data_IF_865015228823
#
_entry.id   IF_865015228823
#
_cell.length_a   1.000
_cell.length_b   1.000
_cell.length_c   1.000
_cell.angle_alpha   90.00
_cell.angle_beta   90.00
_cell.angle_gamma   90.00
#
_symmetry.space_group_name_H-M   'P 1'
#
loop_
_entity.id
_entity.type
_entity.pdbx_description
1 polymer ?
#
# COMPACT_ATOMS: atom_id res chain seq x y z
N UNK A 1 11.56 -9.45 68.16
CA UNK A 1 10.70 -9.48 67.11
C UNK A 1 11.14 -8.25 65.95
N UNK A 2 11.70 -9.44 64.96
CA UNK A 2 12.60 -8.81 63.61
C UNK A 2 11.36 -8.53 62.63
N UNK A 3 11.39 -7.18 62.46
CA UNK A 3 10.43 -6.68 61.23
C UNK A 3 11.50 -6.68 59.99
N UNK A 4 10.18 -7.49 58.75
CA UNK A 4 11.03 -7.23 57.89
C UNK A 4 9.82 -6.63 56.79
N UNK A 5 10.83 -5.28 56.27
CA UNK A 5 10.61 -4.59 54.94
C UNK A 5 10.67 -5.54 53.49
N UNK A 6 9.48 -6.17 52.71
CA UNK A 6 9.57 -6.33 51.42
C UNK A 6 9.34 -4.49 50.54
N UNK A 7 10.20 -4.77 50.07
CA UNK A 7 10.41 -3.62 49.10
C UNK A 7 10.38 -3.91 47.85
N UNK A 8 8.96 -3.41 46.94
CA UNK A 8 8.34 -3.47 46.18
C UNK A 8 9.30 -2.81 45.12
N UNK A 9 9.84 -2.78 43.94
CA UNK A 9 10.51 -2.45 43.04
C UNK A 9 9.35 -2.71 42.16
N UNK A 10 8.79 -1.03 41.69
CA UNK A 10 7.43 -0.76 40.55
C UNK A 10 8.61 -0.15 39.25
N UNK A 11 8.60 -1.28 38.35
CA UNK A 11 9.38 -0.81 37.37
C UNK A 11 8.59 0.52 36.36
N UNK A 12 8.13 1.29 36.54
CA UNK A 12 7.88 2.18 35.66
C UNK A 12 8.17 2.01 34.56
N UNK A 13 6.65 1.64 33.45
CA UNK A 13 7.32 1.65 32.08
C UNK A 13 6.38 2.81 31.36
N UNK A 14 7.40 3.26 31.48
CA UNK A 14 7.38 4.57 30.39
C UNK A 14 6.54 4.60 29.23
N UNK A 15 5.52 5.00 28.63
CA UNK A 15 4.59 5.22 27.14
C UNK A 15 5.51 5.93 26.44
N UNK A 16 6.45 5.31 25.54
CA UNK A 16 7.02 6.40 24.37
C UNK A 16 5.82 5.89 23.47
N UNK A 17 5.01 6.95 23.40
CA UNK A 17 4.03 7.65 22.21
C UNK A 17 3.91 8.55 22.72
N UNK A 18 3.96 9.32 21.86
CA UNK A 18 3.17 10.49 20.89
C UNK A 18 4.26 12.57 21.40
N UNK A 19 4.90 12.21 20.71
CA UNK A 19 5.17 13.79 20.06
C UNK A 19 5.51 13.42 18.65
N UNK A 20 5.18 13.27 17.66
CA UNK A 20 5.28 13.40 16.28
C UNK A 20 4.37 14.92 15.75
N UNK A 21 5.01 15.86 16.14
CA UNK A 21 4.34 17.27 15.59
C UNK A 21 3.53 16.14 14.03
N UNK A 22 2.76 16.36 13.70
CA UNK A 22 1.99 16.20 12.12
C UNK A 22 2.74 17.46 11.63
N UNK A 23 4.09 17.43 11.05
CA UNK A 23 4.42 17.85 10.03
C UNK A 23 3.48 17.43 8.61
N UNK A 24 2.05 17.99 8.63
CA UNK A 24 1.58 17.31 7.38
C UNK A 24 2.67 17.41 6.18
N UNK A 25 2.60 16.49 5.65
CA UNK A 25 3.71 15.97 4.26
C UNK A 25 3.31 17.20 3.39
N UNK A 26 1.88 16.95 2.78
CA UNK A 26 1.57 17.13 2.03
C UNK A 26 0.51 18.29 2.65
N UNK A 27 0.60 19.60 2.95
CA UNK A 27 -0.22 20.87 3.35
C UNK A 27 -1.00 21.46 2.90
N UNK A 28 -2.36 21.01 2.71
CA UNK A 28 -2.76 21.86 2.07
C UNK A 28 -2.95 23.38 2.64
N UNK A 29 -3.19 24.50 1.67
CA UNK A 29 -3.07 26.02 2.37
C UNK A 29 -3.95 26.84 1.32
N UNK A 30 -4.64 26.34 0.21
CA UNK A 30 -5.17 27.87 -0.66
C UNK A 30 -6.48 28.09 -0.11
N UNK A 31 -6.48 27.92 0.89
CA UNK A 31 -7.88 29.03 1.60
C UNK A 31 -7.41 29.15 3.18
N UNK A 32 -6.08 29.64 3.46
CA UNK A 32 -5.54 29.85 4.88
C UNK A 32 -5.02 31.30 4.57
N UNK A 33 -4.75 32.46 5.59
CA UNK A 33 -4.12 33.58 5.68
C UNK A 33 -2.59 33.64 4.96
N UNK A 34 -2.08 32.31 4.21
CA UNK A 34 -0.79 32.42 3.52
C UNK A 34 -0.67 31.38 2.88
N UNK A 35 -1.04 31.93 1.57
CA UNK A 35 -0.62 31.11 0.09
C UNK A 35 0.38 30.41 0.14
N UNK A 36 0.92 29.64 -0.38
CA UNK A 36 2.41 29.10 -0.19
C UNK A 36 2.57 29.19 -2.05
N UNK A 37 3.83 29.59 -2.32
CA UNK A 37 4.65 29.73 -3.30
C UNK A 37 4.78 28.17 -3.73
N UNK A 38 4.84 28.53 -5.53
CA UNK A 38 5.21 27.10 -6.39
C UNK A 38 6.60 26.27 -5.53
N UNK A 39 7.86 27.05 -5.12
CA UNK A 39 8.86 26.93 -4.47
C UNK A 39 9.00 25.76 -3.00
N UNK A 40 7.53 26.42 -1.98
CA UNK A 40 7.17 25.81 -0.99
C UNK A 40 6.86 24.39 -1.08
N UNK A 41 6.13 24.31 -2.26
CA UNK A 41 5.49 22.84 -2.96
C UNK A 41 6.62 22.28 -3.57
N UNK A 42 7.33 22.63 -3.93
CA UNK A 42 8.83 22.21 -4.50
C UNK A 42 9.94 21.60 -3.57
N UNK A 43 9.56 21.62 -2.45
CA UNK A 43 10.38 21.32 -1.67
C UNK A 43 11.41 20.14 -1.81
N UNK A 44 12.36 19.57 -1.28
CA UNK A 44 12.98 18.00 -2.01
C UNK A 44 11.76 17.24 -0.91
N UNK A 45 11.02 17.30 0.10
CA UNK A 45 10.78 16.44 1.19
C UNK A 45 9.04 16.47 0.58
N UNK A 46 8.46 17.32 -0.36
CA UNK A 46 6.57 17.31 -1.14
C UNK A 46 6.58 16.43 -2.32
N UNK A 47 8.16 17.29 -3.24
CA UNK A 47 8.17 17.30 -4.45
C UNK A 47 7.32 16.22 -5.30
N UNK A 48 8.20 14.99 -4.60
CA UNK A 48 7.44 13.38 -5.25
C UNK A 48 6.52 12.97 -4.23
N UNK A 49 6.33 13.41 -3.56
CA UNK A 49 4.96 12.85 -2.75
C UNK A 49 3.63 13.43 -2.24
N UNK A 50 3.54 14.49 -3.33
CA UNK A 50 2.36 15.32 -3.08
C UNK A 50 1.92 15.98 -4.11
N UNK A 51 0.82 15.38 -4.59
CA UNK A 51 0.34 16.50 -5.70
C UNK A 51 0.48 17.52 -5.48
N UNK A 52 0.52 18.26 -6.56
CA UNK A 52 0.52 20.05 -6.64
C UNK A 52 -0.26 20.59 -7.75
N UNK A 53 -1.42 22.16 -6.69
CA UNK A 53 -2.64 22.46 -7.67
C UNK A 53 -2.70 24.16 -7.37
N UNK A 54 -2.54 24.66 -8.47
CA UNK A 54 -3.00 26.06 -8.20
C UNK A 54 -4.30 26.41 -8.19
N UNK A 55 -4.38 27.19 -6.73
CA UNK A 55 -5.73 27.69 -6.51
C UNK A 55 -5.87 28.95 -7.05
N UNK A 56 -7.07 29.37 -7.12
CA UNK A 56 -7.86 30.42 -7.73
C UNK A 56 -7.22 31.91 -7.31
N UNK A 57 -6.26 31.86 -6.29
CA UNK A 57 -5.70 33.26 -5.74
C UNK A 57 -4.67 33.28 -5.89
N UNK A 58 -3.99 32.65 -6.92
CA UNK A 58 -2.64 32.64 -7.33
C UNK A 58 -1.69 32.11 -6.24
N UNK A 59 -2.04 31.19 -5.87
CA UNK A 59 -1.18 30.09 -4.71
C UNK A 59 -1.33 28.80 -5.09
N UNK A 60 -0.59 27.58 -4.66
CA UNK A 60 -0.50 26.43 -4.57
C UNK A 60 -0.89 25.96 -3.52
N UNK A 61 -1.56 24.44 -3.58
CA UNK A 61 -1.85 23.48 -2.61
C UNK A 61 -0.88 22.15 -2.79
N UNK A 62 -0.38 21.59 -1.82
CA UNK A 62 0.15 20.81 -1.64
C UNK A 62 -0.49 19.55 -1.38
N UNK A 63 -1.33 17.79 -1.85
CA UNK A 63 -2.26 17.66 -0.98
C UNK A 63 -1.65 16.16 -1.62
N UNK A 64 -2.65 15.41 -0.51
CA UNK A 64 -2.01 13.43 -0.65
C UNK A 64 -2.81 13.22 -1.59
N UNK A 65 -2.01 12.45 -2.81
CA UNK A 65 -2.99 12.27 -4.01
C UNK A 65 -4.21 11.73 -3.62
N UNK A 66 -5.24 11.45 -4.12
CA UNK A 66 -6.66 10.78 -3.67
C UNK A 66 -6.13 8.79 -3.64
N UNK A 67 -6.69 8.06 -2.80
CA UNK A 67 -6.52 6.81 -2.50
C UNK A 67 -4.98 6.27 -2.66
N UNK A 68 -4.12 7.04 -1.73
CA UNK A 68 -3.15 7.22 -1.28
C UNK A 68 -3.16 6.86 0.27
N UNK A 69 -2.10 6.36 0.91
CA UNK A 69 -1.23 6.46 2.29
C UNK A 69 0.19 6.74 2.16
N UNK A 70 0.85 7.24 3.08
CA UNK A 70 2.05 7.46 3.92
C UNK A 70 2.40 6.13 4.36
N UNK A 71 3.73 5.97 4.68
CA UNK A 71 4.64 5.19 5.42
C UNK A 71 6.25 5.98 5.73
N UNK A 72 6.40 5.67 6.83
CA UNK A 72 7.89 5.94 7.14
C UNK A 72 8.65 5.00 6.45
N UNK A 73 10.10 5.54 6.27
CA UNK A 73 10.74 5.07 5.47
C UNK A 73 11.84 3.59 6.87
N UNK A 74 11.52 4.24 7.84
CA UNK A 74 12.12 3.57 8.71
C UNK A 74 11.17 2.27 9.64
N UNK A 75 10.43 2.23 9.11
CA UNK A 75 8.95 0.96 8.99
C UNK A 75 8.91 0.26 8.00
N UNK A 76 9.96 -0.03 6.80
CA UNK A 76 9.76 -0.36 5.59
C UNK A 76 10.22 -1.78 5.59
N UNK A 77 11.68 -2.18 5.89
CA UNK A 77 12.23 -2.92 6.69
C UNK A 77 11.66 -4.17 7.50
N UNK A 78 10.39 -3.86 8.53
CA UNK A 78 9.82 -3.97 8.98
C UNK A 78 8.05 -4.59 8.45
N UNK A 79 7.97 -4.46 7.09
CA UNK A 79 6.78 -4.52 6.65
C UNK A 79 6.50 -5.20 5.24
N UNK A 80 5.88 -5.51 4.65
CA UNK A 80 5.06 -5.93 3.59
C UNK A 80 4.05 -6.07 2.73
N UNK A 81 3.99 -5.16 1.73
CA UNK A 81 2.69 -5.56 0.54
C UNK A 81 2.23 -6.50 0.51
N UNK A 82 0.82 -6.47 0.80
CA UNK A 82 -0.04 -7.23 0.59
C UNK A 82 -1.36 -6.62 -0.80
N UNK A 83 -1.42 -7.20 -1.63
CA UNK A 83 -2.78 -7.07 -2.31
C UNK A 83 -3.43 -8.14 -2.34
N UNK A 84 -4.88 -8.03 -1.73
CA UNK A 84 -5.95 -8.67 -1.44
C UNK A 84 -6.91 -8.31 -2.27
N UNK A 85 -7.56 -9.29 -3.11
CA UNK A 85 -8.89 -9.45 -3.93
C UNK A 85 -9.71 -10.06 -3.58
N UNK A 86 -11.31 -9.63 -3.21
CA UNK A 86 -12.47 -10.18 -2.40
C UNK A 86 -13.58 -10.09 -3.68
N UNK A 87 -14.34 -10.76 -3.40
CA UNK A 87 -15.36 -11.41 -4.52
C UNK A 87 -16.65 -11.20 -3.39
N UNK A 88 -17.93 -11.53 -4.39
CA UNK A 88 -18.99 -11.46 -3.26
C UNK A 88 -19.42 -12.82 -3.35
N UNK A 89 -20.22 -13.08 -2.51
CA UNK A 89 -20.53 -14.68 -2.50
C UNK A 89 -21.45 -15.38 -3.78
N UNK A 90 -21.89 -14.50 -4.68
CA UNK A 90 -22.84 -15.05 -5.39
C UNK A 90 -21.45 -15.24 -6.66
N UNK A 91 -20.43 -15.02 -6.39
CA UNK A 91 -19.61 -14.67 -7.38
C UNK A 91 -18.45 -16.06 -7.72
N UNK A 92 -17.89 -16.59 -8.28
CA UNK A 92 -16.65 -17.45 -8.30
C UNK A 92 -15.73 -17.40 -8.87
N UNK A 93 -14.49 -17.94 -8.68
CA UNK A 93 -13.38 -17.80 -9.20
C UNK A 93 -12.55 -16.98 -9.54
N UNK A 94 -12.20 -15.60 -9.22
CA UNK A 94 -11.38 -14.51 -9.66
C UNK A 94 -10.07 -15.15 -9.82
N UNK A 95 -9.39 -15.23 -10.86
CA UNK A 95 -8.16 -15.70 -10.79
C UNK A 95 -7.34 -14.16 -11.02
N UNK A 96 -6.15 -14.07 -10.16
CA UNK A 96 -5.14 -12.94 -10.04
C UNK A 96 -3.99 -12.91 -10.64
N UNK A 97 -3.38 -12.13 -11.09
CA UNK A 97 -1.82 -12.11 -11.43
C UNK A 97 -1.37 -10.51 -11.50
N UNK A 98 -0.64 -10.54 -10.34
CA UNK A 98 0.18 -9.63 -9.78
C UNK A 98 1.32 -9.39 -10.61
N UNK A 99 2.22 -8.23 -10.76
CA UNK A 99 3.63 -8.24 -11.42
C UNK A 99 4.33 -7.04 -10.77
N UNK A 100 5.09 -7.53 -10.67
CA UNK A 100 6.53 -6.73 -9.94
C UNK A 100 7.79 -6.94 -10.09
N UNK A 101 8.44 -6.10 -10.77
CA UNK A 101 9.63 -5.95 -11.26
C UNK A 101 9.35 -6.83 -12.37
N UNK A 102 10.44 -8.04 -12.72
CA UNK A 102 9.96 -9.03 -14.03
C UNK A 102 9.32 -10.34 -13.55
N UNK A 103 8.90 -10.21 -12.05
CA UNK A 103 7.99 -10.82 -11.61
C UNK A 103 6.70 -10.90 -12.23
N UNK A 104 5.71 -12.16 -11.90
CA UNK A 104 4.81 -12.31 -12.07
C UNK A 104 4.34 -13.71 -11.45
N UNK A 105 2.99 -13.38 -10.07
CA UNK A 105 2.63 -14.74 -9.71
C UNK A 105 1.24 -14.13 -9.59
N UNK A 106 0.53 -15.72 -9.53
CA UNK A 106 -0.86 -15.36 -9.66
C UNK A 106 -1.81 -17.01 -10.35
N UNK A 107 -3.11 -17.33 -10.55
CA UNK A 107 -3.19 -18.33 -11.09
C UNK A 107 -2.56 -18.73 -12.58
N UNK A 108 -1.96 -20.05 -12.92
CA UNK A 108 -1.25 -20.41 -14.15
C UNK A 108 -0.32 -19.32 -14.37
N UNK A 109 0.23 -18.26 -13.51
CA UNK A 109 1.27 -17.04 -13.61
C UNK A 109 2.55 -18.55 -13.84
N UNK A 110 3.66 -17.77 -14.49
CA UNK A 110 4.94 -19.43 -14.51
C UNK A 110 6.36 -18.01 -14.09
N UNK A 111 6.36 -16.87 -13.83
CA UNK A 111 7.73 -16.13 -13.52
C UNK A 111 7.30 -15.60 -11.80
N UNK A 112 7.55 -16.12 -10.70
CA UNK A 112 7.95 -16.04 -9.78
C UNK A 112 8.93 -15.05 -9.71
N UNK A 113 9.68 -14.25 -8.92
CA UNK A 113 10.70 -13.90 -8.25
C UNK A 113 10.94 -13.82 -7.22
N UNK A 114 12.14 -13.42 -6.45
CA UNK A 114 12.20 -13.87 -5.04
C UNK A 114 11.55 -12.40 -3.84
N UNK A 115 10.70 -11.84 -4.48
CA UNK A 115 10.01 -10.53 -4.04
C UNK A 115 8.48 -10.61 -4.24
N UNK A 116 7.93 -12.09 -4.35
CA UNK A 116 6.42 -11.87 -4.86
C UNK A 116 6.29 -13.38 -4.30
N UNK A 117 5.28 -13.12 -3.71
CA UNK A 117 4.65 -14.62 -3.60
C UNK A 117 3.15 -14.61 -3.57
N UNK A 118 2.79 -16.03 -4.16
CA UNK A 118 1.12 -16.13 -4.27
C UNK A 118 0.15 -16.81 -2.96
N UNK A 119 -1.03 -16.34 -2.42
CA UNK A 119 -1.23 -17.56 -1.04
C UNK A 119 -1.95 -18.26 -1.93
N UNK A 120 -2.39 -18.46 -3.25
CA UNK A 120 -2.97 -19.90 -3.80
C UNK A 120 -4.03 -19.13 -4.70
N UNK A 121 -4.76 -20.15 -5.52
CA UNK A 121 -6.08 -19.96 -6.07
C UNK A 121 -7.05 -20.23 -5.54
N UNK A 122 -8.06 -19.03 -5.24
CA UNK A 122 -9.38 -19.52 -4.44
C UNK A 122 -10.43 -19.86 -5.51
N UNK A 123 -10.78 -21.20 -5.30
CA UNK A 123 -12.17 -21.22 -6.53
C UNK A 123 -13.31 -20.99 -5.97
N UNK A 124 -13.90 -21.01 -4.44
CA UNK A 124 -14.88 -20.54 -3.85
C UNK A 124 -16.03 -19.36 -4.35
N UNK A 125 -17.03 -19.73 -3.68
CA UNK A 125 -17.84 -18.37 -3.86
C UNK A 125 -17.61 -17.50 -2.57
N UNK A 126 -17.45 -16.36 -2.99
CA UNK A 126 -17.42 -14.85 -2.42
C UNK A 126 -15.83 -15.28 -1.49
N UNK A 127 -14.72 -15.60 -2.23
CA UNK A 127 -13.87 -16.15 -1.92
C UNK A 127 -12.43 -14.83 -2.02
N UNK A 128 -11.44 -15.26 -1.69
CA UNK A 128 -10.35 -13.77 -1.25
C UNK A 128 -8.93 -14.71 -1.90
N UNK A 129 -8.10 -13.76 -2.94
CA UNK A 129 -6.78 -14.04 -3.70
C UNK A 129 -5.99 -13.09 -3.20
N UNK A 130 -4.54 -13.60 -2.78
CA UNK A 130 -3.38 -12.85 -2.00
C UNK A 130 -2.20 -12.79 -2.68
N UNK A 131 -1.64 -11.78 -2.94
CA UNK A 131 -0.04 -11.50 -3.22
C UNK A 131 0.82 -10.84 -1.96
N UNK A 132 1.89 -11.46 -2.23
CA UNK A 132 2.70 -10.84 -0.36
C UNK A 132 3.91 -10.39 -1.46
N UNK A 133 4.25 -8.88 -1.64
CA UNK A 133 5.71 -8.27 -2.16
C UNK A 133 6.53 -8.13 -1.06
N UNK A 134 7.59 -8.00 -1.43
CA UNK A 134 8.81 -7.43 -0.09
C UNK A 134 9.63 -6.44 -1.35
N UNK A 135 9.00 -5.17 -1.54
CA UNK A 135 9.10 -3.99 -2.22
C UNK A 135 10.63 -3.32 -1.16
N UNK A 136 10.93 -3.48 -0.01
CA UNK A 136 11.66 -3.12 0.75
C UNK A 136 12.59 -3.44 0.73
N UNK A 137 12.78 -5.18 0.27
CA UNK A 137 13.95 -6.08 -0.17
C UNK A 137 14.66 -5.91 -1.66
N UNK A 138 13.59 -5.67 -2.26
CA UNK A 138 13.88 -5.36 -3.71
C UNK A 138 14.82 -4.19 -4.00
N UNK A 139 14.10 -3.12 -3.21
CA UNK A 139 14.79 -1.70 -3.37
C UNK A 139 16.23 -1.92 -2.19
N UNK A 140 16.56 -2.84 -1.58
CA UNK A 140 17.77 -2.91 -0.72
C UNK A 140 18.71 -4.05 -2.14
N UNK A 141 18.07 -4.90 -2.64
CA UNK A 141 19.04 -5.22 -4.13
C UNK A 141 19.59 -4.75 -5.24
N UNK A 142 18.92 -3.11 -4.64
CA UNK A 142 19.29 -2.46 -6.26
C UNK A 142 17.94 -2.55 -7.40
N UNK A 143 17.03 -2.93 -7.17
CA UNK A 143 16.37 -3.44 -8.50
C UNK A 143 15.51 -1.86 -8.46
N UNK A 144 15.17 -0.79 -7.63
CA UNK A 144 14.73 0.06 -7.84
C UNK A 144 15.17 1.20 -6.50
N UNK A 145 14.94 2.53 -6.94
CA UNK A 145 15.33 3.63 -6.05
C UNK A 145 13.89 4.95 -5.94
N UNK A 146 13.69 5.23 -6.77
CA UNK A 146 12.90 6.26 -6.19
C UNK A 146 11.56 5.86 -6.75
N UNK A 147 11.13 5.20 -7.85
CA UNK A 147 9.77 4.96 -7.54
C UNK A 147 9.97 3.85 -8.54
N UNK A 148 9.10 2.45 -8.49
CA UNK A 148 8.13 1.35 -9.06
C UNK A 148 6.63 1.67 -8.58
N UNK A 149 6.11 0.45 -9.36
CA UNK A 149 4.92 -0.41 -10.06
C UNK A 149 4.65 -1.41 -9.43
N UNK A 150 3.74 -1.69 -8.93
CA UNK A 150 2.70 -3.47 -9.23
C UNK A 150 1.78 -3.18 -10.03
N UNK A 151 1.80 -4.03 -11.08
CA UNK A 151 0.62 -4.07 -11.83
C UNK A 151 -0.08 -4.93 -11.50
N UNK A 152 -1.68 -4.93 -10.93
CA UNK A 152 -2.68 -5.80 -10.86
C UNK A 152 -3.13 -6.14 -11.81
N UNK A 153 -3.58 -7.26 -12.03
CA UNK A 153 -4.76 -7.97 -13.11
C UNK A 153 -5.65 -8.89 -12.33
N UNK A 154 -7.00 -9.19 -12.92
CA UNK A 154 -7.51 -10.12 -12.32
C UNK A 154 -8.45 -10.39 -13.50
N UNK A 155 -8.90 -11.56 -13.59
CA UNK A 155 -10.40 -11.68 -14.77
C UNK A 155 -10.97 -13.40 -14.13
N UNK A 156 -12.52 -13.49 -14.54
CA UNK A 156 -13.13 -14.40 -13.70
C UNK A 156 -12.94 -15.77 -14.80
N UNK A 157 -12.43 -16.91 -14.10
CA UNK A 157 -12.71 -18.33 -14.10
C UNK A 157 -13.37 -19.23 -15.40
N UNK A 158 -14.02 -18.38 -16.22
CA UNK A 158 -15.00 -19.55 -17.20
C UNK A 158 -16.20 -19.06 -16.49
N UNK A 159 -16.40 -17.77 -15.54
CA UNK A 159 -17.90 -18.21 -14.56
C UNK A 159 -19.07 -17.63 -15.42
N UNK A 160 -20.11 -17.92 -14.99
CA UNK A 160 -21.31 -17.50 -15.42
C UNK A 160 -21.89 -16.06 -14.63
N UNK A 161 -21.73 -15.78 -13.61
CA UNK A 161 -22.36 -15.12 -12.60
C UNK A 161 -21.12 -14.18 -12.51
N UNK A 162 -20.69 -13.16 -13.09
CA UNK A 162 -19.62 -11.94 -13.06
C UNK A 162 -19.58 -10.46 -12.70
N UNK A 163 -18.72 -10.29 -12.13
CA UNK A 163 -19.27 -8.84 -12.06
C UNK A 163 -17.85 -7.84 -11.14
N UNK A 164 -17.91 -6.88 -10.47
CA UNK A 164 -17.11 -5.99 -10.01
C UNK A 164 -16.08 -6.92 -8.58
N UNK A 165 -14.93 -6.54 -8.31
CA UNK A 165 -14.41 -7.22 -6.83
C UNK A 165 -13.77 -6.12 -6.34
N UNK A 166 -13.37 -6.03 -4.89
CA UNK A 166 -12.70 -5.78 -3.88
C UNK A 166 -11.14 -5.94 -4.24
N UNK A 167 -10.50 -4.78 -4.73
CA UNK A 167 -8.66 -4.65 -4.62
C UNK A 167 -8.68 -3.90 -3.20
N UNK A 168 -7.64 -4.50 -2.56
CA UNK A 168 -7.11 -3.67 -1.18
C UNK A 168 -5.80 -4.25 -1.44
N UNK A 169 -5.22 -2.68 -1.21
CA UNK A 169 -3.51 -2.55 -0.86
C UNK A 169 -3.43 -2.23 0.84
N UNK A 170 -2.42 -3.18 1.36
CA UNK A 170 -2.33 -2.82 2.43
C UNK A 170 -0.54 -2.95 2.96
N UNK A 171 -0.39 -3.51 4.26
CA UNK A 171 0.78 -3.48 4.86
C UNK A 171 0.69 -4.25 5.92
N UNK A 172 1.47 -5.17 5.88
CA UNK A 172 1.33 -6.16 7.15
C UNK A 172 3.39 -6.19 7.71
N UNK A 173 2.99 -6.24 8.97
CA UNK A 173 4.20 -6.76 9.83
C UNK A 173 4.94 -7.76 9.40
N UNK A 174 6.66 -8.27 8.86
CA UNK A 174 6.58 -9.36 8.37
C UNK A 174 6.90 -10.37 9.37
N UNK A 175 6.53 -9.94 11.08
CA UNK A 175 7.31 -10.63 12.17
C UNK A 175 5.89 -11.88 12.77
N UNK A 176 4.39 -11.19 12.41
CA UNK A 176 3.19 -11.60 12.84
C UNK A 176 2.13 -11.47 12.03
N UNK A 177 2.73 -11.26 10.68
CA UNK A 177 1.25 -10.77 10.00
C UNK A 177 0.24 -9.92 10.02
N UNK A 178 0.70 -9.23 11.24
CA UNK A 178 -0.36 -8.28 11.90
C UNK A 178 -0.48 -7.16 10.84
N UNK A 179 -1.28 -6.61 10.63
CA UNK A 179 -1.81 -5.02 9.77
C UNK A 179 -1.32 -3.87 10.64
N UNK A 180 -0.64 -3.49 9.35
CA UNK A 180 0.27 -2.10 10.13
C UNK A 180 -1.10 -0.91 9.44
N UNK A 181 -1.78 -0.29 11.52
CA UNK A 181 -3.05 0.51 10.95
C UNK A 181 -2.60 1.90 10.19
N UNK A 182 -3.49 2.15 9.77
CA UNK A 182 -3.52 3.37 8.64
C UNK A 182 -2.70 3.10 7.50
N UNK A 183 -2.01 2.19 7.11
CA UNK A 183 -1.40 1.86 5.94
C UNK A 183 -2.08 1.18 4.90
N UNK A 184 -3.33 1.18 4.28
CA UNK A 184 -4.56 0.17 3.48
C UNK A 184 -5.01 1.19 2.15
N UNK A 185 -5.00 1.18 1.44
CA UNK A 185 -6.37 1.80 0.46
C UNK A 185 -6.87 0.97 -0.58
N UNK A 186 -7.84 1.29 -0.98
CA UNK A 186 -9.29 0.10 -1.45
C UNK A 186 -9.81 0.61 -2.68
N UNK A 187 -10.07 -0.03 -3.81
CA UNK A 187 -10.92 0.47 -4.98
C UNK A 187 -11.87 -1.22 -5.08
N UNK A 188 -12.65 -0.47 -6.19
CA UNK A 188 -13.44 -1.51 -6.80
C UNK A 188 -13.34 -1.51 -7.95
N UNK A 189 -12.51 -2.94 -8.07
CA UNK A 189 -11.74 -3.06 -9.72
C UNK A 189 -13.34 -3.99 -10.69
N UNK A 190 -12.82 -3.73 -12.35
CA UNK A 190 -13.69 -4.33 -12.89
C UNK A 190 -13.20 -5.74 -13.73
N UNK A 191 -12.82 -6.42 -13.19
CA UNK A 191 -12.41 -7.63 -14.08
C UNK A 191 -12.74 -8.32 -15.05
N UNK A 192 -11.66 -8.72 -15.50
CA UNK A 192 -12.09 -8.98 -17.33
C UNK A 192 -13.26 -10.52 -17.20
N UNK A 193 -12.22 -11.37 -18.30
CA UNK A 193 -13.32 -13.00 -18.56
C UNK A 193 -11.46 -13.42 -18.96
N UNK A 194 -11.03 -14.52 -18.11
CA UNK A 194 -10.03 -15.59 -18.52
C UNK A 194 -9.89 -16.80 -18.47
N UNK A 195 -9.18 -18.04 -18.88
CA UNK A 195 -9.04 -19.24 -18.56
C UNK A 195 -6.99 -19.67 -18.07
N UNK A 196 -6.52 -18.40 -17.66
CA UNK A 196 -5.11 -18.48 -17.69
C UNK A 196 -4.75 -17.49 -17.10
N UNK A 197 -3.46 -17.37 -16.52
CA UNK A 197 -2.51 -16.18 -15.96
C UNK A 197 -2.88 -14.75 -16.13
N UNK A 198 -3.86 -14.05 -15.78
CA UNK A 198 -5.12 -12.86 -15.98
C UNK A 198 -4.48 -11.80 -16.70
N UNK A 199 -4.80 -11.60 -17.71
CA UNK A 199 -3.94 -10.58 -18.92
C UNK A 199 -4.50 -8.85 -18.42
N UNK A 200 -5.74 -8.82 -18.24
CA UNK A 200 -7.03 -7.90 -17.88
C UNK A 200 -5.87 -7.15 -16.67
N UNK A 201 -5.19 -6.21 -16.63
CA UNK A 201 -5.11 -5.23 -15.90
C UNK A 201 -6.09 -4.06 -15.60
N UNK A 202 -6.10 -4.14 -13.92
CA UNK A 202 -7.31 -3.51 -13.05
C UNK A 202 -6.77 -2.70 -12.11
N UNK A 203 -5.98 -2.70 -12.25
CA UNK A 203 -5.16 -1.39 -11.27
C UNK A 203 -3.50 -1.88 -11.29
N UNK A 204 -3.06 -0.18 -10.91
CA UNK A 204 -1.52 -0.38 -10.89
C UNK A 204 -1.29 0.73 -9.96
N UNK A 205 -0.57 0.00 -8.78
CA UNK A 205 -0.23 0.11 -7.47
C UNK A 205 1.25 1.11 -7.64
N UNK A 206 1.26 2.43 -7.31
CA UNK A 206 2.52 3.41 -7.78
C UNK A 206 3.13 3.56 -5.91
N UNK A 207 4.56 3.11 -6.15
CA UNK A 207 5.67 3.49 -4.74
C UNK A 207 6.28 4.26 -5.03
N UNK A 208 6.16 5.46 -4.38
CA UNK A 208 7.30 7.03 -4.33
C UNK A 208 7.90 7.11 -3.60
N UNK A 209 9.31 6.81 -3.68
CA UNK A 209 10.14 7.33 -1.98
C UNK A 209 10.41 8.42 -2.21
N UNK A 210 10.07 9.20 -1.14
CA UNK A 210 10.59 10.55 -0.39
C UNK A 210 11.92 10.23 0.45
N UNK A 211 12.78 11.29 0.88
CA UNK A 211 13.58 11.39 1.66
C UNK A 211 13.53 10.41 3.19
N UNK A 212 12.17 10.96 3.53
CA UNK A 212 11.69 10.26 5.09
C UNK A 212 10.54 9.41 4.79
N UNK A 213 9.37 9.73 4.01
CA UNK A 213 8.54 8.83 3.72
C UNK A 213 8.53 8.35 2.51
N UNK A 214 7.51 7.44 1.86
CA UNK A 214 7.31 6.46 0.90
C UNK A 214 5.59 6.58 1.09
N UNK A 215 5.33 6.84 -0.31
CA UNK A 215 3.74 7.29 -0.52
C UNK A 215 3.80 5.85 -1.79
N UNK A 216 2.16 5.55 -1.26
CA UNK A 216 1.66 4.19 -1.72
C UNK A 216 0.26 4.89 -2.17
N UNK A 217 -0.15 5.05 -3.57
CA UNK A 217 -1.34 4.51 -4.53
C UNK A 217 -1.47 3.99 -5.27
N UNK A 218 -3.04 3.72 -5.26
CA UNK A 218 -3.87 2.58 -5.85
C UNK A 218 -4.28 3.80 -7.01
N UNK A 219 -3.91 3.39 -8.15
CA UNK A 219 -4.85 3.73 -9.63
C UNK A 219 -5.43 2.74 -9.96
N UNK A 220 -6.66 2.77 -10.02
CA UNK A 220 -7.61 1.55 -10.80
C UNK A 220 -7.17 1.81 -12.46
N UNK A 221 -7.68 1.37 -13.45
CA UNK A 221 -7.15 0.82 -14.53
C UNK A 221 -8.30 2.08 -15.38
#
# INVERSE_FOLDING_TARGET
>A
MRCYFVFFLLASVVPILAQHASNDVCPNRCNTDRTLSDRECDHPVTRSLCAVEECEDNGYSCSMPGNSFMISNNQLSLLEFVIEYTWSPEQRDLDTSTRFLDGNVGFSCSSANDYLDFGGDNTSKGGTEVAVIDVEKARQDGKWEDSTAIISNAGWFASDNQGGAQMKVYLRRKSDGGLAEEASVSDRINPGTQRTCSPHNVATVKIIRGSLHTRVTLEKA
#
